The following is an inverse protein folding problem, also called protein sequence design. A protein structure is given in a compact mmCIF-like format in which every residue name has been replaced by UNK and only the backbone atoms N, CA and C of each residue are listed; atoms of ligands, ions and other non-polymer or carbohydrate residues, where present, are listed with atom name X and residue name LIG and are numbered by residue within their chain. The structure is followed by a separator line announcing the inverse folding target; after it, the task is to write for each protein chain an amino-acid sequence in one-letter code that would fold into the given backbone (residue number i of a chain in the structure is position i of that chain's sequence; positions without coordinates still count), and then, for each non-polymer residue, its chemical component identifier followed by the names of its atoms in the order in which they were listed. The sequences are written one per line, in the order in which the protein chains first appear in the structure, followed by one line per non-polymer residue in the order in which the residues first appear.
data_IF_067242014832
#
_entry.id   IF_067242014832
#
_cell.length_a   1.000
_cell.length_b   1.000
_cell.length_c   1.000
_cell.angle_alpha   90.00
_cell.angle_beta   90.00
_cell.angle_gamma   90.00
#
_symmetry.space_group_name_H-M   'P 1'
#
loop_
_entity.id
_entity.type
_entity.pdbx_description
1 polymer ?
#
# COMPACT_ATOMS: atom_id res chain seq x y z
N UNK A 1 -9.92 4.23 18.64
CA UNK A 1 -8.57 4.17 18.74
C UNK A 1 -8.27 4.94 17.96
N UNK A 2 -7.11 5.94 18.06
CA UNK A 2 -6.44 6.88 17.75
C UNK A 2 -5.32 6.22 16.29
N UNK A 3 -4.99 7.36 15.14
CA UNK A 3 -4.21 7.21 14.50
C UNK A 3 -2.45 7.09 15.78
N UNK A 4 -1.50 6.27 15.40
CA UNK A 4 -0.20 6.00 16.41
C UNK A 4 0.57 7.74 15.77
N UNK A 5 0.03 8.76 14.95
CA UNK A 5 0.52 9.38 14.51
C UNK A 5 -0.27 10.73 14.02
N UNK A 6 0.48 11.44 14.42
CA UNK A 6 -0.06 13.32 14.47
C UNK A 6 -1.01 13.75 12.88
N UNK A 7 -0.78 13.75 12.08
CA UNK A 7 -0.85 14.10 10.89
C UNK A 7 -1.42 12.79 9.92
N UNK A 8 -2.69 12.55 9.56
CA UNK A 8 -3.65 11.96 8.68
C UNK A 8 -3.35 12.71 7.47
N UNK A 9 -2.92 11.27 6.02
CA UNK A 9 -2.90 11.97 4.82
C UNK A 9 -1.42 12.33 4.34
N UNK A 10 -0.72 12.46 5.18
CA UNK A 10 0.89 12.83 4.96
C UNK A 10 1.32 12.20 3.73
N UNK A 11 0.99 11.03 2.83
CA UNK A 11 0.92 10.35 2.05
C UNK A 11 0.06 10.69 0.70
N UNK A 12 -1.13 11.59 1.00
CA UNK A 12 -1.51 12.56 -0.49
C UNK A 12 -1.05 13.23 -1.27
N UNK A 13 0.05 13.66 -0.70
CA UNK A 13 0.71 14.57 -1.78
C UNK A 13 2.01 14.24 -1.82
N UNK A 14 2.82 15.09 -2.99
CA UNK A 14 3.94 14.69 -2.85
C UNK A 14 5.30 15.39 -2.45
N UNK A 15 4.64 15.88 -0.93
CA UNK A 15 5.45 16.53 -0.09
C UNK A 15 6.54 15.77 0.29
N UNK A 16 7.78 16.53 1.11
CA UNK A 16 9.02 15.67 2.06
C UNK A 16 7.98 15.03 3.32
N UNK A 17 8.85 13.76 3.68
CA UNK A 17 8.55 13.10 4.78
C UNK A 17 8.94 14.29 6.45
N UNK A 18 8.09 14.19 6.31
CA UNK A 18 7.73 14.98 7.85
C UNK A 18 8.99 14.53 8.89
N UNK A 19 9.19 15.48 9.79
CA UNK A 19 10.60 15.39 10.77
C UNK A 19 10.23 14.05 11.53
N UNK A 20 11.95 13.18 11.34
CA UNK A 20 11.96 12.10 12.08
C UNK A 20 11.21 10.48 11.45
N UNK A 21 10.44 10.85 10.26
CA UNK A 21 9.59 9.51 9.47
C UNK A 21 10.63 10.14 8.11
N UNK A 22 10.33 8.83 7.54
CA UNK A 22 11.23 7.96 6.59
C UNK A 22 10.22 7.61 5.37
N UNK A 23 10.56 7.84 3.82
CA UNK A 23 9.91 8.20 2.70
C UNK A 23 10.41 6.47 2.47
N UNK A 24 9.46 5.66 1.77
CA UNK A 24 10.15 4.16 0.83
C UNK A 24 8.91 4.28 0.05
N UNK A 25 9.39 4.49 -1.28
CA UNK A 25 8.71 4.38 -2.40
C UNK A 25 8.93 3.22 -3.58
N UNK A 26 7.89 2.51 -3.85
CA UNK A 26 8.34 1.21 -4.81
C UNK A 26 7.35 1.57 -5.98
N UNK A 27 8.10 1.84 -6.98
CA UNK A 27 7.07 1.62 -8.61
C UNK A 27 7.22 0.72 -9.26
N UNK A 28 6.01 -0.13 -9.43
CA UNK A 28 5.66 -1.54 -10.65
C UNK A 28 4.81 -1.03 -11.93
N UNK A 29 5.61 -0.80 -13.42
CA UNK A 29 4.78 -0.57 -14.35
C UNK A 29 4.09 -1.50 -14.32
N UNK A 30 3.00 -0.88 -15.39
CA UNK A 30 1.81 -2.37 -15.36
C UNK A 30 1.01 -2.44 -16.65
N UNK A 31 2.04 -1.26 -17.47
CA UNK A 31 1.98 -0.98 -19.21
C UNK A 31 1.48 -0.17 -19.73
N UNK A 32 0.75 0.08 -20.97
CA UNK A 32 -0.09 1.15 -21.81
C UNK A 32 -1.35 0.62 -21.87
N UNK A 33 -2.09 -0.27 -21.43
CA UNK A 33 -3.47 -0.93 -21.31
C UNK A 33 -4.15 -0.06 -20.84
N UNK A 34 -5.35 0.80 -21.75
CA UNK A 34 -6.29 1.79 -21.30
C UNK A 34 -6.78 0.73 -19.65
N UNK A 35 -7.52 -0.55 -19.82
CA UNK A 35 -8.00 -1.05 -19.22
C UNK A 35 -7.20 -1.33 -18.13
N UNK A 36 -6.24 -1.12 -17.85
CA UNK A 36 -5.10 -1.37 -16.52
C UNK A 36 -5.14 -0.60 -15.54
N UNK A 37 -5.68 0.69 -15.68
CA UNK A 37 -5.93 1.54 -14.25
C UNK A 37 -7.23 0.77 -13.39
N UNK A 38 -8.17 0.69 -14.23
CA UNK A 38 -9.61 0.44 -13.98
C UNK A 38 -8.92 -1.35 -12.71
N UNK A 39 -8.93 -2.03 -13.65
CA UNK A 39 -8.45 -3.53 -13.22
C UNK A 39 -7.63 -4.19 -12.27
N UNK A 40 -6.22 -2.70 -12.13
CA UNK A 40 -5.11 -2.74 -11.02
C UNK A 40 -5.92 -1.42 -9.92
N UNK A 41 -6.92 -0.74 -10.04
CA UNK A 41 -6.95 -0.17 -9.13
C UNK A 41 -8.32 -0.96 -8.25
N UNK A 42 -8.90 -1.64 -8.93
CA UNK A 42 -10.29 -2.46 -8.26
C UNK A 42 -9.17 -3.71 -7.49
N UNK A 43 -8.50 -3.80 -7.93
CA UNK A 43 -7.27 -5.01 -7.28
C UNK A 43 -6.95 -4.37 -5.90
N UNK A 44 -6.28 -3.24 -5.98
CA UNK A 44 -5.75 -2.55 -5.11
C UNK A 44 -7.14 -1.84 -4.24
N UNK A 45 -8.33 -1.34 -4.15
CA UNK A 45 -8.82 -1.21 -3.56
C UNK A 45 -9.81 -2.14 -2.94
N UNK A 46 -9.73 -3.44 -3.15
CA UNK A 46 -10.53 -4.88 -2.65
C UNK A 46 -9.51 -5.78 -1.99
N UNK A 47 -8.04 -4.91 -1.40
CA UNK A 47 -7.22 -5.71 -0.64
C UNK A 47 -6.34 -6.35 -1.85
N UNK A 48 -6.66 -6.90 -2.97
CA UNK A 48 -5.80 -7.95 -3.65
C UNK A 48 -4.52 -7.58 -3.92
N UNK A 49 -3.62 -6.22 -3.70
CA UNK A 49 -2.49 -6.31 -3.28
C UNK A 49 -1.87 -6.71 -2.34
N UNK A 50 -2.85 -6.76 -1.06
CA UNK A 50 -2.30 -7.18 0.28
C UNK A 50 -2.34 -8.78 0.37
N UNK A 51 -3.54 -9.69 -0.18
CA UNK A 51 -3.95 -11.02 -0.76
C UNK A 51 -2.82 -11.60 -1.71
N UNK A 52 -2.89 -10.80 -2.31
CA UNK A 52 -1.93 -11.69 -3.45
C UNK A 52 -0.31 -11.51 -2.97
N UNK A 53 -0.37 -10.93 -2.43
CA UNK A 53 1.38 -10.20 -1.79
C UNK A 53 1.52 -11.66 -0.64
N UNK A 54 0.65 -12.62 -0.17
CA UNK A 54 0.86 -13.36 0.70
C UNK A 54 0.95 -12.89 2.12
N UNK A 55 -0.17 -11.86 2.69
CA UNK A 55 -0.91 -11.22 3.47
C UNK A 55 -1.75 -11.83 4.42
N UNK A 56 -2.16 -12.09 5.37
CA UNK A 56 -3.72 -12.08 5.67
C UNK A 56 -4.22 -11.15 5.63
N UNK A 57 -5.76 -10.26 5.54
CA UNK A 57 -6.16 -9.32 5.55
C UNK A 57 -7.37 -9.83 6.20
N UNK A 58 -7.69 -9.25 7.37
CA UNK A 58 -8.75 -8.94 8.46
C UNK A 58 -9.58 -7.87 8.70
N UNK A 59 -10.86 -7.83 7.65
CA UNK A 59 -11.30 -6.71 7.97
C UNK A 59 -13.42 -6.66 7.61
N UNK A 60 -14.09 -6.31 8.12
CA UNK A 60 -15.13 -6.28 8.45
C UNK A 60 -15.55 -5.54 6.74
N UNK A 61 -14.91 -4.34 6.18
CA UNK A 61 -15.30 -3.95 4.76
C UNK A 61 -14.64 -5.13 3.59
N UNK A 62 -15.34 -5.07 2.30
CA UNK A 62 -14.66 -5.84 1.13
C UNK A 62 -13.92 -5.03 0.15
N UNK A 63 -14.01 -3.55 0.74
CA UNK A 63 -12.77 -2.55 -0.23
C UNK A 63 -12.54 -1.36 0.85
N UNK A 64 -11.37 -0.72 0.59
CA UNK A 64 -10.99 0.49 1.47
C UNK A 64 -11.70 1.27 1.33
N UNK A 65 -12.16 1.72 2.28
CA UNK A 65 -12.91 3.25 2.51
C UNK A 65 -12.39 4.07 3.57
N UNK A 66 -12.48 5.42 3.87
CA UNK A 66 -11.77 6.48 4.91
C UNK A 66 -12.89 5.63 6.15
N UNK A 67 -11.74 5.55 7.19
CA UNK A 67 -12.64 5.11 8.65
C UNK A 67 -12.50 3.20 8.90
N UNK A 68 -12.17 3.07 7.54
CA UNK A 68 -12.19 0.99 7.68
C UNK A 68 -11.08 0.84 8.23
N UNK A 69 -11.08 -0.16 9.24
CA UNK A 69 -9.98 -0.56 9.79
C UNK A 69 -9.66 -1.80 9.59
N UNK A 70 -8.45 -2.34 9.29
CA UNK A 70 -8.07 -3.66 8.84
C UNK A 70 -6.62 -3.76 9.29
N UNK A 71 -6.68 -5.10 9.95
CA UNK A 71 -5.42 -5.66 9.98
C UNK A 71 -4.65 -6.13 9.43
N UNK A 72 -3.81 -6.27 8.97
CA UNK A 72 -2.51 -6.84 7.73
C UNK A 72 -2.05 -7.88 8.47
N UNK A 73 -1.44 -9.10 8.57
CA UNK A 73 -0.85 -10.47 9.11
C UNK A 73 0.15 -10.47 8.04
N UNK A 74 1.42 -11.26 9.09
CA UNK A 74 2.47 -12.67 8.18
C UNK A 74 2.95 -12.82 9.26
N UNK A 75 2.61 -14.33 9.46
CA UNK A 75 3.23 -15.49 10.87
C UNK A 75 2.34 -14.80 11.79
N UNK A 76 3.32 -14.48 12.97
CA UNK A 76 2.69 -14.32 14.07
C UNK A 76 2.20 -13.02 13.79
N UNK A 77 3.33 -11.70 13.27
CA UNK A 77 2.87 -10.68 13.19
C UNK A 77 1.48 -9.82 13.00
N UNK A 78 1.00 -8.54 13.28
CA UNK A 78 -0.14 -8.00 13.30
C UNK A 78 0.20 -6.69 12.95
N UNK A 79 -0.56 -6.47 11.65
CA UNK A 79 -0.19 -4.38 11.52
C UNK A 79 -1.82 -4.36 11.78
N UNK A 80 -1.91 -3.52 12.84
CA UNK A 80 -3.46 -3.04 12.83
C UNK A 80 -3.24 -1.13 11.84
N UNK A 81 -4.15 -1.21 10.65
CA UNK A 81 -4.31 -0.11 10.19
C UNK A 81 -5.88 0.73 10.52
N UNK A 82 -6.16 1.78 9.69
CA UNK A 82 -7.06 2.41 9.42
C UNK A 82 -7.42 3.46 7.81
N UNK A 83 -8.11 3.13 7.24
CA UNK A 83 -7.80 3.76 6.14
C UNK A 83 -7.86 5.14 6.07
N UNK A 84 -6.95 5.76 5.78
CA UNK A 84 -7.52 7.61 5.90
C UNK A 84 -7.64 8.38 5.12
N UNK A 85 -7.21 7.72 3.83
CA UNK A 85 -8.25 8.86 2.23
C UNK A 85 -8.03 7.22 1.31
N UNK A 86 -9.06 7.87 0.38
CA UNK A 86 -9.22 6.93 -0.84
C UNK A 86 -9.18 7.90 -2.10
N UNK A 87 -8.51 7.52 -3.31
CA UNK A 87 -8.94 8.18 -4.33
C UNK A 87 -9.71 7.35 -5.39
N UNK A 88 -10.58 7.96 -6.42
CA UNK A 88 -11.16 7.05 -7.66
C UNK A 88 -11.46 8.13 -8.62
N UNK A 89 -9.97 8.50 -8.96
CA UNK A 89 -10.05 9.71 -10.43
C UNK A 89 -10.14 8.83 -11.48
N UNK A 90 -10.32 9.82 -12.61
CA UNK A 90 -9.61 9.12 -14.11
C UNK A 90 -8.44 8.81 -14.42
N UNK A 91 -7.70 9.27 -14.02
CA UNK A 91 -6.01 8.93 -13.98
C UNK A 91 -5.27 8.56 -12.98
N UNK A 92 -6.23 8.08 -11.26
CA UNK A 92 -5.56 7.87 -10.58
C UNK A 92 -6.54 7.27 -9.47
N UNK A 93 -6.38 5.84 -9.22
CA UNK A 93 -7.61 5.12 -8.19
C UNK A 93 -6.32 4.13 -6.98
N UNK A 94 -6.88 4.55 -5.57
CA UNK A 94 -6.45 4.02 -4.61
C UNK A 94 -6.60 4.33 -3.40
N UNK A 95 -6.02 3.90 -2.16
CA UNK A 95 -6.11 4.46 -0.75
C UNK A 95 -4.52 4.40 -0.20
N UNK A 96 -4.74 5.28 0.84
CA UNK A 96 -4.14 4.65 1.61
C UNK A 96 -4.28 4.27 3.58
N UNK A 97 -3.68 3.89 4.34
CA UNK A 97 -4.19 3.72 5.68
C UNK A 97 -3.22 3.73 6.62
N UNK A 98 -3.17 4.56 7.53
CA UNK A 98 -2.50 4.85 8.76
C UNK A 98 -2.27 3.68 10.04
N UNK A 99 -1.35 3.33 10.68
CA UNK A 99 -1.16 2.71 11.40
C UNK A 99 -1.84 3.26 12.99
N UNK A 100 -1.88 2.00 13.24
CA UNK A 100 -2.95 2.08 14.66
C UNK A 100 -1.91 1.46 15.79
N UNK A 101 -2.29 1.78 16.94
CA UNK A 101 -1.41 1.11 18.03
C UNK A 101 -1.06 -0.46 18.06
N UNK A 102 0.17 -1.13 18.41
CA UNK A 102 0.08 -2.23 18.36
C UNK A 102 1.02 -2.53 16.73
N UNK A 103 0.90 -1.62 15.63
CA UNK A 103 1.58 -1.84 14.70
C UNK A 103 3.45 -1.47 14.41
N UNK A 104 3.80 -2.42 14.06
CA UNK A 104 5.26 -2.35 14.19
C UNK A 104 5.83 -0.73 13.54
N UNK A 105 5.76 -0.13 12.45
CA UNK A 105 5.92 0.86 12.37
C UNK A 105 4.95 1.85 12.64
N UNK A 106 4.90 3.63 12.66
CA UNK A 106 4.30 4.71 12.88
C UNK A 106 4.05 5.66 11.90
N UNK A 107 3.41 5.37 10.97
CA UNK A 107 3.08 6.36 10.37
C UNK A 107 2.00 5.82 9.02
N UNK A 108 2.04 6.24 7.69
CA UNK A 108 1.17 5.92 6.66
C UNK A 108 1.48 5.09 5.54
N UNK A 109 1.06 4.37 4.74
CA UNK A 109 1.24 3.65 3.57
C UNK A 109 0.05 4.18 2.45
N UNK A 110 0.38 4.66 1.74
CA UNK A 110 -0.29 5.03 0.30
C UNK A 110 -0.25 3.37 -0.70
N UNK A 111 -1.33 3.05 -1.72
CA UNK A 111 -1.07 2.09 -3.01
C UNK A 111 -2.19 2.70 -3.52
N UNK A 112 -1.20 2.93 -5.26
CA UNK A 112 -1.92 4.18 -5.92
C UNK A 112 -1.53 3.61 -7.30
N UNK A 113 -2.60 3.34 -8.12
CA UNK A 113 -2.01 3.42 -9.51
C UNK A 113 -2.91 4.32 -10.02
N UNK A 114 -1.45 4.90 -10.99
CA UNK A 114 -1.79 6.33 -11.52
C UNK A 114 -1.32 6.06 -13.27
N UNK A 115 -2.03 6.71 -14.37
CA UNK A 115 -1.84 7.00 -15.65
C UNK A 115 -1.43 8.23 -16.16
N UNK A 116 -0.26 8.57 -16.31
CA UNK A 116 0.32 9.38 -16.62
C UNK A 116 0.51 10.03 -18.13
N UNK A 117 0.38 11.09 -18.64
CA UNK A 117 -0.05 11.47 -19.94
C UNK A 117 0.24 10.81 -21.10
N UNK A 118 0.97 10.03 -21.16
CA UNK A 118 1.43 9.14 -22.45
C UNK A 118 0.76 7.59 -22.42
N UNK A 119 0.15 7.81 -21.44
CA UNK A 119 -0.78 6.68 -21.34
C UNK A 119 -0.07 5.43 -20.21
N UNK A 120 0.74 5.85 -19.71
CA UNK A 120 2.05 4.98 -18.82
C UNK A 120 1.30 4.42 -17.66
N UNK A 121 0.70 3.32 -17.13
CA UNK A 121 0.21 2.49 -15.89
C UNK A 121 1.12 2.38 -14.95
N UNK A 122 1.20 2.70 -13.80
CA UNK A 122 1.90 2.60 -12.78
C UNK A 122 1.57 2.37 -11.31
N UNK A 123 1.37 1.22 -10.90
CA UNK A 123 1.03 1.06 -9.60
C UNK A 123 2.54 1.65 -8.39
N UNK A 124 2.19 2.07 -7.61
CA UNK A 124 3.14 2.93 -6.42
C UNK A 124 2.41 2.51 -5.08
N UNK A 125 3.70 2.21 -4.38
CA UNK A 125 3.37 1.95 -2.84
C UNK A 125 4.42 3.46 -2.32
N UNK A 126 3.90 4.21 -1.43
CA UNK A 126 4.62 4.99 -0.99
C UNK A 126 4.37 5.30 0.84
N UNK A 127 5.43 4.78 1.11
CA UNK A 127 5.15 4.47 2.92
C UNK A 127 6.06 5.70 3.62
N UNK A 128 5.48 6.73 4.51
CA UNK A 128 6.11 7.47 5.39
C UNK A 128 5.72 7.26 6.63
N UNK A 129 6.83 6.17 7.39
CA UNK A 129 7.22 5.80 8.49
C UNK A 129 8.21 6.01 9.25
N UNK A 130 8.39 5.63 10.62
CA UNK A 130 9.34 4.97 11.49
C UNK A 130 9.08 4.10 11.83
N UNK A 131 10.12 3.60 12.66
CA UNK A 131 9.65 2.24 13.57
C UNK A 131 8.97 2.74 15.00
N UNK A 132 8.22 1.78 15.36
CA UNK A 132 7.38 1.88 16.66
C UNK A 132 7.68 1.24 17.77
N UNK A 133 7.79 -0.36 17.36
CA UNK A 133 8.19 -1.11 18.15
C UNK A 133 9.88 -1.70 17.94
N UNK A 134 10.16 -1.65 19.35
CA UNK A 134 11.53 -1.86 19.87
C UNK A 134 12.41 -2.42 18.87
N UNK A 135 11.86 -3.94 18.53
CA UNK A 135 12.36 -5.21 17.47
C UNK A 135 12.55 -4.42 16.33
N UNK A 136 11.08 -3.35 15.95
CA UNK A 136 11.45 -2.76 14.72
C UNK A 136 12.86 -1.43 14.19
N UNK A 137 13.22 -1.47 15.64
CA UNK A 137 13.90 -0.07 15.73
C UNK A 137 15.47 -0.78 15.99
N UNK A 138 15.22 -1.95 16.66
CA UNK A 138 16.46 -2.93 16.59
C UNK A 138 17.22 -3.83 15.13
N UNK A 139 16.12 -4.01 14.50
CA UNK A 139 16.02 -4.49 12.79
C UNK A 139 17.10 -3.38 11.76
N UNK A 140 17.00 -2.07 12.11
CA UNK A 140 17.75 -1.15 11.28
C UNK A 140 17.75 -1.34 10.31
N UNK A 141 18.54 -1.73 8.99
CA UNK A 141 18.97 -1.34 7.70
C UNK A 141 18.21 -3.17 7.06
N UNK A 142 18.28 -3.65 8.18
CA UNK A 142 17.37 -4.96 7.49
C UNK A 142 16.02 -5.16 7.57
N UNK A 143 15.26 -4.17 8.67
CA UNK A 143 14.06 -3.76 8.65
C UNK A 143 13.95 -3.01 7.60
N UNK A 144 14.46 -2.10 6.95
CA UNK A 144 14.50 -1.05 5.83
C UNK A 144 14.72 -2.17 4.30
N UNK A 145 15.62 -3.44 4.20
CA UNK A 145 15.25 -3.81 3.44
C UNK A 145 13.98 -5.22 3.40
N UNK A 146 13.79 -5.57 4.56
CA UNK A 146 12.31 -6.06 4.59
C UNK A 146 11.49 -4.92 4.27
N UNK A 147 10.93 -3.91 4.71
CA UNK A 147 9.86 -2.78 4.13
C UNK A 147 10.04 -2.69 2.72
N UNK A 148 11.40 -2.64 1.93
CA UNK A 148 10.83 -2.92 0.42
C UNK A 148 10.97 -4.15 -0.30
N UNK A 149 11.60 -5.20 0.19
CA UNK A 149 10.96 -6.54 -0.09
C UNK A 149 9.46 -6.74 -0.17
N UNK A 150 8.90 -6.26 1.08
CA UNK A 150 7.30 -6.54 0.86
C UNK A 150 7.07 -5.11 -0.17
N UNK A 151 6.71 -4.01 -0.40
CA UNK A 151 6.37 -3.00 -1.14
C UNK A 151 6.58 -3.88 -2.76
N UNK A 152 8.01 -4.45 -3.03
CA UNK A 152 7.92 -5.30 -4.41
C UNK A 152 6.89 -6.47 -4.42
N UNK A 153 6.68 -6.72 -3.02
CA UNK A 153 5.99 -7.98 -3.08
C UNK A 153 4.09 -7.28 -3.86
N UNK A 154 4.23 -6.68 -3.20
CA UNK A 154 2.77 -5.91 -3.44
C UNK A 154 2.61 -5.74 -5.06
N UNK A 155 3.66 -4.64 -5.69
CA UNK A 155 3.70 -4.79 -7.01
C UNK A 155 3.63 -5.95 -8.22
N UNK A 156 4.43 -7.09 -7.30
CA UNK A 156 4.17 -7.75 -7.94
C UNK A 156 2.46 -8.63 -8.04
N UNK A 157 2.28 -8.91 -6.70
CA UNK A 157 0.78 -9.17 -6.73
C UNK A 157 -0.15 -8.36 -7.67
N UNK A 158 0.00 -6.93 -7.98
CA UNK A 158 -1.36 -6.50 -8.56
C UNK A 158 -0.89 -6.93 -10.49
N UNK A 159 0.42 -6.74 -10.48
CA UNK A 159 0.72 -7.45 -11.75
C UNK A 159 -0.05 -8.42 -12.06
N UNK A 160 0.13 -9.58 -11.72
CA UNK A 160 -0.33 -10.93 -11.75
C UNK A 160 -1.86 -10.74 -11.43
N UNK A 161 -2.54 -10.26 -10.39
CA UNK A 161 -3.83 -9.71 -10.98
C UNK A 161 -4.68 -9.39 -12.15
N UNK A 162 -3.76 -8.54 -12.49
CA UNK A 162 -4.07 -7.71 -14.21
C UNK A 162 -3.59 -8.70 -14.83
N UNK A 163 -3.00 -9.52 -14.95
CA UNK A 163 -2.71 -10.74 -16.00
C UNK A 163 -3.47 -11.81 -15.99
N UNK A 164 -3.91 -12.04 -15.20
CA UNK A 164 -5.22 -12.83 -14.85
C UNK A 164 -6.84 -12.69 -15.01
N UNK A 165 -6.68 -11.38 -15.22
CA UNK A 165 -7.93 -10.82 -15.74
C UNK A 165 -7.91 -10.56 -17.14
N UNK A 166 -7.35 -10.36 -17.78
CA UNK A 166 -6.56 -9.78 -19.33
C UNK A 166 -6.43 -11.28 -20.10
N UNK A 167 -6.61 -12.48 -19.63
CA UNK A 167 -6.77 -13.83 -19.81
C UNK A 167 -5.32 -14.44 -20.26
N UNK A 168 -4.02 -13.54 -19.74
CA UNK A 168 -2.49 -14.01 -20.24
C UNK A 168 -2.11 -15.35 -19.93
N UNK A 169 -1.58 -16.03 -20.28
CA UNK A 169 -1.04 -17.38 -19.61
C UNK A 169 -0.17 -17.25 -18.97
N UNK A 170 0.39 -17.49 -17.24
CA UNK A 170 1.78 -17.02 -16.71
C UNK A 170 2.66 -18.22 -17.88
N UNK A 171 3.77 -16.93 -17.58
CA UNK A 171 4.96 -17.44 -18.22
C UNK A 171 5.47 -18.06 -17.14
#
# INVERSE_FOLDING_TARGET
MTLSYPTPGMTRNDGPAPDGFRELVARTPLGHDPAALEAAGAAVLHWGAHRGAGFTVRTKAPFAAPGVRVTVGVGPLRAPCEVVWTVHERDRIGFAYGTLPGHPQCGEEAFVVERSADGAVTFTVRALSRPAAWYARAAGPLGRAAQRWIARRYGRAVRRALDGAQGRPKR
#
